data_IF_103376533986
#
_entry.id   IF_103376533986
#
_cell.length_a   1.000
_cell.length_b   1.000
_cell.length_c   1.000
_cell.angle_alpha   90.00
_cell.angle_beta   90.00
_cell.angle_gamma   90.00
#
_symmetry.space_group_name_H-M   'P 1'
#
loop_
_entity.id
_entity.type
_entity.pdbx_description
1 polymer ?
#
# COMPACT_ATOMS: atom_id res chain seq x y z
N UNK A 1 1.49 -12.50 4.46
CA UNK A 1 2.07 -11.41 5.22
C UNK A 1 0.72 -10.11 4.64
N UNK A 2 0.56 -9.39 5.95
CA UNK A 2 -0.21 -8.08 5.30
C UNK A 2 0.67 -7.01 5.23
N UNK A 3 0.61 -6.35 3.81
CA UNK A 3 1.36 -4.80 3.46
C UNK A 3 -0.16 -3.68 3.81
N UNK A 4 -0.12 -2.86 4.94
CA UNK A 4 -0.56 -1.95 4.81
C UNK A 4 -0.46 -0.35 4.28
N UNK A 5 -1.18 -0.08 3.62
CA UNK A 5 -1.34 1.14 2.93
C UNK A 5 -1.92 2.23 3.54
N UNK A 6 -1.15 3.35 4.10
CA UNK A 6 -2.20 4.20 4.51
C UNK A 6 -2.75 5.30 3.16
N UNK A 7 -4.24 5.31 3.44
CA UNK A 7 -4.76 5.56 2.18
C UNK A 7 -4.44 7.44 1.00
N UNK A 8 -3.39 7.91 1.70
CA UNK A 8 -2.86 8.46 1.19
C UNK A 8 -2.13 8.78 0.20
N UNK A 9 -1.86 7.54 0.15
CA UNK A 9 -0.68 7.14 -1.12
C UNK A 9 -1.26 6.13 -2.54
N UNK A 10 -3.19 6.24 -2.22
CA UNK A 10 -3.70 5.69 -2.85
C UNK A 10 -3.64 6.55 -4.23
N UNK A 11 -4.13 7.72 -3.92
CA UNK A 11 -5.00 9.23 -4.74
C UNK A 11 -3.43 9.35 -5.10
N UNK A 12 -3.81 11.11 -6.26
CA UNK A 12 -2.87 11.71 -6.22
C UNK A 12 -2.04 12.58 -5.29
N UNK A 13 -0.93 12.54 -4.50
CA UNK A 13 0.69 12.97 -5.72
C UNK A 13 0.83 11.33 -5.85
N UNK A 14 0.55 10.29 -5.78
CA UNK A 14 0.96 8.78 -6.27
C UNK A 14 0.54 8.74 -7.51
N UNK A 15 1.15 8.17 -8.35
CA UNK A 15 0.78 7.25 -9.53
C UNK A 15 0.34 6.41 -9.55
N UNK A 16 -1.13 6.18 -9.61
CA UNK A 16 -1.98 5.33 -9.83
C UNK A 16 -1.27 3.97 -10.63
N UNK A 17 -0.33 4.09 -11.64
CA UNK A 17 0.21 2.73 -12.44
C UNK A 17 0.82 2.19 -11.40
N UNK A 18 1.71 3.22 -10.69
CA UNK A 18 2.85 2.76 -10.08
C UNK A 18 2.48 1.63 -8.69
N UNK A 19 1.55 2.32 -8.12
CA UNK A 19 0.54 1.96 -7.22
C UNK A 19 -0.34 0.77 -7.27
N UNK A 20 -0.86 0.47 -8.19
CA UNK A 20 -0.99 -0.80 -8.98
C UNK A 20 0.00 -1.72 -9.30
N UNK A 21 1.20 -1.22 -9.60
CA UNK A 21 2.58 -2.20 -9.75
C UNK A 21 3.23 -2.54 -9.38
N UNK A 22 3.15 -1.88 -7.65
CA UNK A 22 4.00 -2.52 -6.37
C UNK A 22 3.20 -3.23 -5.43
N UNK A 23 1.49 -3.11 -6.43
CA UNK A 23 0.58 -4.00 -5.34
C UNK A 23 0.50 -5.67 -5.91
N UNK A 24 0.48 -5.10 -7.18
CA UNK A 24 0.46 -6.68 -8.59
C UNK A 24 1.62 -7.56 -7.55
N UNK A 25 2.99 -6.76 -8.01
CA UNK A 25 3.81 -7.30 -7.78
C UNK A 25 4.09 -7.97 -6.29
N UNK A 26 4.05 -7.13 -5.38
CA UNK A 26 3.65 -7.47 -3.87
C UNK A 26 2.99 -9.14 -3.88
N UNK A 27 1.66 -8.83 -4.05
CA UNK A 27 0.69 -9.97 -4.24
C UNK A 27 1.35 -10.98 -4.90
N UNK A 28 1.81 -10.84 -6.39
CA UNK A 28 2.20 -12.17 -6.80
C UNK A 28 3.66 -12.78 -6.34
N UNK A 29 4.87 -11.85 -5.95
CA UNK A 29 6.02 -12.53 -5.39
C UNK A 29 6.32 -12.63 -4.08
N UNK A 30 5.46 -12.12 -3.04
CA UNK A 30 5.72 -11.84 -2.11
C UNK A 30 4.47 -12.69 -0.80
N UNK A 31 3.45 -12.94 -1.93
CA UNK A 31 2.02 -13.19 -1.31
C UNK A 31 1.81 -12.72 -0.13
N UNK A 32 1.62 -11.65 -0.30
CA UNK A 32 0.78 -10.29 0.66
C UNK A 32 -0.26 -10.11 0.62
N UNK A 33 -1.08 -10.21 1.57
CA UNK A 33 -2.60 -9.44 1.72
C UNK A 33 -2.29 -7.99 1.69
N UNK A 34 -3.20 -7.50 0.87
CA UNK A 34 -2.99 -5.82 0.25
C UNK A 34 -3.91 -5.25 0.91
N UNK A 35 -3.81 -4.42 2.68
CA UNK A 35 -4.76 -3.50 2.63
C UNK A 35 -4.71 -1.77 2.73
N UNK A 36 -5.84 -1.39 2.58
CA UNK A 36 -5.45 0.00 2.71
C UNK A 36 -6.14 0.60 4.12
N UNK A 37 -5.10 1.29 4.95
CA UNK A 37 -5.44 1.56 5.88
C UNK A 37 -6.41 3.21 5.70
N UNK A 38 -7.77 2.83 6.42
CA UNK A 38 -8.12 4.60 6.34
C UNK A 38 -9.88 4.51 7.10
N UNK A 39 -9.87 5.40 7.65
CA UNK A 39 -11.11 5.95 8.45
C UNK A 39 -12.59 6.04 7.21
N UNK A 40 -11.94 6.32 5.99
CA UNK A 40 -12.81 6.76 4.77
C UNK A 40 -13.15 5.99 3.95
N UNK A 41 -13.32 4.48 3.98
CA UNK A 41 -13.37 3.58 3.26
C UNK A 41 -13.94 3.96 1.89
N UNK A 42 -15.56 4.20 1.77
CA UNK A 42 -16.13 4.32 0.95
C UNK A 42 -15.85 5.63 -0.41
N UNK A 43 -15.10 6.81 0.16
CA UNK A 43 -14.39 7.62 -0.72
C UNK A 43 -13.43 6.88 -1.82
N UNK A 44 -12.43 6.02 -0.58
CA UNK A 44 -10.87 5.40 -1.44
C UNK A 44 -11.76 3.98 -2.33
N UNK A 45 -12.55 3.24 -1.84
CA UNK A 45 -13.61 2.48 -2.27
C UNK A 45 -14.09 2.99 -3.50
N UNK A 46 -14.36 3.67 -4.03
CA UNK A 46 -15.25 4.48 -5.18
C UNK A 46 -14.00 4.58 -5.74
N UNK A 47 -12.73 5.52 -5.85
CA UNK A 47 -11.65 6.07 -6.16
C UNK A 47 -11.23 4.81 -6.90
N UNK A 48 -10.43 3.80 -5.95
CA UNK A 48 -10.05 2.60 -6.63
C UNK A 48 -10.83 1.75 -7.68
N UNK A 49 -12.41 1.40 -7.14
CA UNK A 49 -12.95 0.48 -8.30
C UNK A 49 -13.34 1.54 -9.90
N UNK A 50 -13.33 2.91 -9.72
CA UNK A 50 -13.40 3.24 -11.11
C UNK A 50 -12.51 2.92 -11.92
N UNK A 51 -11.23 2.70 -11.71
CA UNK A 51 -9.52 3.07 -12.32
C UNK A 51 -9.54 1.41 -12.17
N UNK A 52 -10.32 0.30 -11.89
CA UNK A 52 -9.35 -1.18 -11.99
C UNK A 52 -8.29 -1.28 -10.66
N UNK A 53 -8.34 -0.42 -9.46
CA UNK A 53 -7.48 -0.62 -8.52
C UNK A 53 -7.51 -1.74 -7.73
N UNK A 54 -8.86 -2.57 -7.56
CA UNK A 54 -9.22 -3.69 -6.78
C UNK A 54 -9.07 -4.58 -6.96
N UNK A 55 -7.95 -4.73 -7.71
CA UNK A 55 -7.78 -6.35 -8.46
C UNK A 55 -6.28 -7.10 -7.28
N UNK A 56 -5.86 -6.19 -6.62
CA UNK A 56 -4.78 -6.13 -5.78
C UNK A 56 -4.88 -5.86 -4.16
N UNK A 57 -6.26 -5.09 -4.08
CA UNK A 57 -6.36 -4.71 -3.02
C UNK A 57 -8.11 -5.65 -2.15
N UNK A 58 -7.46 -6.18 -1.05
CA UNK A 58 -8.20 -7.10 -0.59
C UNK A 58 -9.00 -6.66 0.54
N UNK A 59 -8.44 -5.88 1.55
CA UNK A 59 -9.50 -5.16 2.39
C UNK A 59 -9.31 -3.70 2.28
N UNK A 60 -10.23 -2.52 3.20
CA UNK A 60 -9.76 -1.64 3.78
C UNK A 60 -10.16 -1.38 5.43
N UNK A 61 -9.46 -1.28 6.46
CA UNK A 61 -9.00 -1.84 7.70
C UNK A 61 -8.92 -0.31 8.48
N UNK A 62 -9.76 0.19 9.42
CA UNK A 62 -9.23 0.99 10.31
C UNK A 62 -7.87 1.27 10.68
N UNK A 63 -7.16 2.78 11.29
CA UNK A 63 -5.92 2.59 11.05
C UNK A 63 -5.28 1.96 12.06
N UNK A 64 -4.40 1.07 12.31
CA UNK A 64 -3.64 0.37 13.36
C UNK A 64 -4.66 -0.90 14.05
N UNK A 65 -5.51 -1.49 13.17
CA UNK A 65 -6.10 -2.80 13.61
C UNK A 65 -5.56 -3.61 12.79
N UNK A 66 -4.29 -3.43 12.16
CA UNK A 66 -3.94 -5.11 11.56
C UNK A 66 -2.15 -4.77 11.55
N UNK A 67 -1.61 -6.23 11.81
CA UNK A 67 -0.55 -6.47 12.22
C UNK A 67 0.85 -6.22 10.58
N UNK A 68 1.66 -6.19 10.38
CA UNK A 68 2.29 -6.32 9.45
C UNK A 68 3.06 -4.85 8.90
N UNK A 69 3.61 -5.08 7.62
CA UNK A 69 4.59 -3.79 7.47
C UNK A 69 3.50 -2.78 6.70
N UNK A 70 3.85 -1.38 7.42
CA UNK A 70 2.54 -0.32 6.71
C UNK A 70 3.98 0.53 5.57
N UNK A 71 3.30 1.25 5.10
CA UNK A 71 3.45 2.24 3.88
C UNK A 71 2.82 3.48 4.66
N UNK A 72 4.16 4.37 5.09
CA UNK A 72 3.11 5.66 5.52
C UNK A 72 3.66 6.71 4.89
N UNK A 73 3.40 7.88 4.98
CA UNK A 73 3.62 9.46 4.84
C UNK A 73 4.66 10.22 6.01
N UNK A 74 4.30 8.91 6.83
CA UNK A 74 4.71 9.55 8.34
C UNK A 74 5.48 8.91 9.14
N UNK A 75 6.35 9.39 10.34
CA UNK A 75 7.17 7.93 10.63
C UNK A 75 6.18 8.08 12.47
N UNK A 76 5.00 7.88 12.15
CA UNK A 76 4.10 7.32 13.58
C UNK A 76 4.10 6.19 14.24
N UNK A 77 4.02 5.09 13.34
CA UNK A 77 4.04 3.96 13.82
C UNK A 77 5.43 2.87 13.56
N UNK A 78 5.44 1.91 14.25
CA UNK A 78 6.41 0.76 14.02
C UNK A 78 6.00 -0.43 13.82
N UNK A 79 6.31 -1.38 12.55
CA UNK A 79 7.30 -0.59 11.62
C UNK A 79 6.66 -0.60 10.38
N UNK A 80 7.09 1.16 9.79
CA UNK A 80 6.94 1.65 8.58
C UNK A 80 7.95 2.02 7.94
N UNK A 81 7.56 1.42 6.94
CA UNK A 81 8.40 1.93 5.35
C UNK A 81 7.82 3.50 5.00
N UNK A 82 8.85 4.82 5.17
CA UNK A 82 7.85 6.25 4.84
C UNK A 82 8.04 6.47 3.32
N UNK A 83 7.33 6.94 2.97
CA UNK A 83 7.12 7.43 1.28
C UNK A 83 6.57 8.83 1.23
N UNK A 84 6.87 9.52 0.85
CA UNK A 84 5.85 10.78 0.24
C UNK A 84 4.55 10.17 -0.70
N UNK A 85 5.24 9.77 -1.58
CA UNK A 85 4.07 9.27 -3.01
C UNK A 85 4.66 8.04 -3.58
N UNK A 86 4.11 6.99 -4.20
CA UNK A 86 4.29 5.66 -4.80
C UNK A 86 4.66 6.46 -6.56
N UNK A 87 5.83 6.24 -7.11
CA UNK A 87 5.73 6.77 -8.41
C UNK A 87 6.41 5.67 -9.46
N UNK A 88 6.80 5.71 -10.65
CA UNK A 88 7.85 4.93 -11.26
C UNK A 88 8.81 4.59 -11.30
N UNK A 89 9.74 5.76 -10.75
CA UNK A 89 11.18 6.23 -10.03
C UNK A 89 11.08 5.23 -8.90
N UNK A 90 10.86 4.84 -8.07
CA UNK A 90 10.65 4.59 -6.80
C UNK A 90 10.17 3.21 -6.51
N UNK A 91 9.03 2.85 -7.56
CA UNK A 91 8.52 1.24 -7.31
C UNK A 91 9.32 0.57 -6.88
N UNK A 92 10.20 -0.17 -7.67
CA UNK A 92 11.06 -0.57 -7.67
C UNK A 92 12.22 -1.20 -6.35
N UNK A 93 12.31 0.16 -6.09
CA UNK A 93 13.15 0.29 -4.39
C UNK A 93 12.01 0.10 -4.08
N UNK A 94 10.48 0.12 -3.82
CA UNK A 94 9.85 -0.20 -2.13
C UNK A 94 9.64 -1.45 -2.42
N UNK A 95 9.39 -1.86 -3.60
CA UNK A 95 8.95 -2.97 -3.57
C UNK A 95 10.43 -3.97 -2.64
N UNK A 96 11.68 -3.98 -2.83
CA UNK A 96 13.09 -4.01 -2.27
C UNK A 96 13.06 -3.94 -0.66
N UNK A 97 12.40 -2.57 -0.43
CA UNK A 97 12.37 -2.70 1.28
C UNK A 97 11.30 -3.18 1.51
N UNK A 98 9.99 -3.96 1.34
CA UNK A 98 9.08 -4.54 1.64
C UNK A 98 9.32 -5.81 1.76
N UNK A 99 9.75 -6.41 0.62
CA UNK A 99 10.64 -7.83 0.86
C UNK A 99 12.01 -7.96 2.09
N UNK A 100 12.48 -6.99 1.77
CA UNK A 100 13.63 -7.18 3.10
C UNK A 100 13.01 -7.36 4.42
N UNK A 101 12.23 -5.99 4.47
CA UNK A 101 11.23 -6.31 5.92
C UNK A 101 10.41 -7.25 6.04
N UNK A 102 9.86 -8.18 5.36
CA UNK A 102 9.38 -9.15 5.13
C UNK A 102 10.02 -10.38 5.44
N UNK A 103 11.15 -10.38 5.49
CA UNK A 103 12.01 -11.30 6.01
C UNK A 103 12.65 -11.29 7.86
N UNK A 104 12.21 -10.12 8.00
CA UNK A 104 12.59 -9.83 9.63
C UNK A 104 11.26 -10.62 10.64
#
# INVERSE_FOLDING_TARGET
MTLRIRDELVNPPTWFSSFRDLTLICSLRLHTDIVIETDHTDAYYRWLKARGGMDFVDDFVPPGTEAGIRLDTEPNFDPSLIVDRITSENTNQLYQRIQFASTL
#
